data_IF_521324750913
#
_entry.id   IF_521324750913
#
_cell.length_a   1.000
_cell.length_b   1.000
_cell.length_c   1.000
_cell.angle_alpha   90.00
_cell.angle_beta   90.00
_cell.angle_gamma   90.00
#
_symmetry.space_group_name_H-M   'P 1'
#
loop_
_entity.id
_entity.type
_entity.pdbx_description
1 polymer ?
#
# COMPACT_ATOMS: atom_id res chain seq x y z
N UNK A 1 8.49 18.15 36.00
CA UNK A 1 8.06 16.46 34.99
C UNK A 1 6.63 15.92 36.28
N UNK A 2 6.91 14.69 37.35
CA UNK A 2 5.92 13.96 37.81
C UNK A 2 4.66 14.86 38.27
N UNK A 3 4.60 16.31 38.63
CA UNK A 3 3.26 17.15 38.71
C UNK A 3 2.59 17.20 37.37
N UNK A 4 3.27 17.83 35.93
CA UNK A 4 3.25 18.01 34.89
C UNK A 4 2.52 16.98 34.03
N UNK A 5 2.93 15.55 34.47
CA UNK A 5 2.32 14.51 34.22
C UNK A 5 1.39 13.68 34.69
N UNK A 6 1.08 14.23 36.09
CA UNK A 6 -0.21 13.49 36.41
C UNK A 6 -1.33 14.78 36.47
N UNK A 7 -0.96 15.94 36.13
CA UNK A 7 -1.92 16.86 35.72
C UNK A 7 -2.38 17.48 34.57
N UNK A 8 -1.77 17.27 33.67
CA UNK A 8 -1.71 17.18 32.18
C UNK A 8 -1.33 18.98 32.37
N UNK A 9 -0.84 19.32 32.95
CA UNK A 9 -0.25 20.16 33.14
C UNK A 9 1.02 21.35 32.61
N UNK A 10 0.98 22.41 32.38
CA UNK A 10 2.57 22.76 31.53
C UNK A 10 2.96 22.06 30.23
N UNK A 11 1.77 21.94 29.43
CA UNK A 11 2.62 21.11 28.09
C UNK A 11 3.70 22.17 27.45
N UNK A 12 3.45 23.35 27.78
CA UNK A 12 4.83 24.18 26.55
C UNK A 12 6.20 23.90 27.68
N UNK A 13 6.62 23.17 28.88
CA UNK A 13 7.91 23.29 29.36
C UNK A 13 8.37 21.61 28.79
N UNK A 14 9.34 21.64 28.18
CA UNK A 14 9.95 21.48 27.65
C UNK A 14 11.03 20.20 28.37
N UNK A 15 11.35 20.62 30.03
CA UNK A 15 11.68 19.86 31.10
C UNK A 15 13.37 19.31 30.88
N UNK A 16 14.34 20.01 29.69
CA UNK A 16 15.40 20.03 29.03
C UNK A 16 15.77 19.79 30.27
N UNK A 17 16.26 19.72 31.89
CA UNK A 17 17.70 19.53 32.47
C UNK A 17 16.92 17.35 32.64
N UNK A 18 16.56 17.03 32.05
CA UNK A 18 16.14 15.70 32.21
C UNK A 18 15.76 14.58 30.94
N UNK A 19 15.33 16.01 30.04
CA UNK A 19 14.89 15.28 28.72
C UNK A 19 16.29 14.77 28.19
N UNK A 20 16.56 13.81 27.61
CA UNK A 20 17.70 13.32 27.36
C UNK A 20 17.76 13.05 25.72
N UNK A 21 16.58 12.59 25.62
CA UNK A 21 16.44 12.08 24.39
C UNK A 21 15.00 11.90 23.37
N UNK A 22 14.86 12.05 22.09
CA UNK A 22 13.35 12.37 21.42
C UNK A 22 12.51 11.15 22.20
N UNK A 23 12.70 9.76 22.67
CA UNK A 23 11.82 8.69 23.18
C UNK A 23 11.55 9.52 24.41
N UNK A 24 12.65 10.04 25.21
CA UNK A 24 11.67 10.29 26.41
C UNK A 24 10.86 11.54 26.19
N UNK A 25 10.85 12.59 24.95
CA UNK A 25 10.31 13.39 24.68
C UNK A 25 8.59 13.02 24.33
N UNK A 26 8.78 11.86 23.67
CA UNK A 26 7.65 11.35 22.87
C UNK A 26 6.82 10.56 24.14
N UNK A 27 7.21 10.32 24.94
CA UNK A 27 7.03 9.44 26.18
C UNK A 27 6.38 10.58 27.19
N UNK A 28 7.04 11.30 26.97
CA UNK A 28 6.03 12.51 28.12
C UNK A 28 5.42 13.45 27.42
N UNK A 29 5.15 13.22 26.18
CA UNK A 29 3.96 13.98 25.19
C UNK A 29 2.79 12.85 24.66
N UNK A 30 2.92 11.68 24.71
CA UNK A 30 2.27 10.99 25.02
C UNK A 30 1.58 10.71 26.25
N UNK A 31 2.34 10.77 27.19
CA UNK A 31 1.66 10.61 28.88
C UNK A 31 0.81 12.23 29.17
N UNK A 32 0.98 13.05 28.66
CA UNK A 32 -0.22 14.10 28.67
C UNK A 32 -1.19 14.67 27.90
N UNK A 33 -1.19 13.48 26.62
CA UNK A 33 -2.49 13.67 26.04
C UNK A 33 -4.10 13.61 26.52
N UNK A 34 -4.91 14.72 26.36
CA UNK A 34 -6.24 14.42 27.38
C UNK A 34 -6.80 14.37 26.11
N UNK A 35 -8.34 13.71 26.49
CA UNK A 35 -9.40 13.59 25.79
C UNK A 35 -10.33 15.32 25.44
N UNK A 36 -10.78 15.19 24.36
CA UNK A 36 -11.00 16.90 23.69
C UNK A 36 -11.42 17.46 24.91
N UNK A 37 -10.69 18.48 25.44
CA UNK A 37 -11.47 19.23 26.58
C UNK A 37 -10.53 20.46 25.92
N UNK A 38 -11.16 21.72 25.98
CA UNK A 38 -10.68 22.98 24.83
C UNK A 38 -9.49 23.50 25.02
N UNK A 39 -8.31 23.67 26.39
CA UNK A 39 -7.44 24.02 25.92
C UNK A 39 -6.10 22.61 26.26
N UNK A 40 -6.40 21.64 26.55
CA UNK A 40 -5.22 20.66 26.82
C UNK A 40 -4.73 20.14 25.54
N UNK A 41 -3.37 19.35 25.58
CA UNK A 41 -2.40 18.70 24.78
C UNK A 41 -3.59 17.72 24.05
N UNK A 42 -3.88 17.42 22.67
CA UNK A 42 -4.71 16.28 22.17
C UNK A 42 -3.65 15.62 21.52
N UNK A 43 -4.10 14.22 20.82
CA UNK A 43 -3.18 13.64 20.12
C UNK A 43 -3.11 14.47 18.60
N UNK A 44 -3.82 15.65 18.13
CA UNK A 44 -4.14 16.10 16.67
C UNK A 44 -2.98 16.82 17.55
N UNK A 45 -3.06 17.48 18.13
CA UNK A 45 -2.21 18.74 18.41
C UNK A 45 -0.33 18.08 18.08
N UNK A 46 -0.54 17.10 19.18
CA UNK A 46 0.64 16.39 19.25
C UNK A 46 1.37 15.75 17.43
N UNK A 47 0.43 15.11 16.73
CA UNK A 47 0.49 15.18 15.33
C UNK A 47 1.12 16.32 14.63
N UNK A 48 0.76 17.19 14.78
CA UNK A 48 1.01 18.53 14.14
C UNK A 48 2.57 18.96 14.82
N UNK A 49 2.51 18.79 16.32
CA UNK A 49 3.76 19.18 16.32
C UNK A 49 5.19 18.53 15.71
N UNK A 50 4.79 16.87 15.90
CA UNK A 50 5.66 16.12 15.04
C UNK A 50 5.99 16.31 14.29
N UNK A 51 5.14 16.49 13.26
CA UNK A 51 4.85 16.66 11.71
C UNK A 51 5.86 18.08 11.34
N UNK A 52 5.43 19.30 11.98
CA UNK A 52 6.07 20.61 12.05
C UNK A 52 7.53 20.30 12.14
N UNK A 53 8.10 20.10 13.23
CA UNK A 53 9.65 19.86 13.87
C UNK A 53 9.86 19.02 13.15
N UNK A 54 8.88 17.90 12.24
CA UNK A 54 10.23 17.22 11.40
C UNK A 54 10.36 17.99 9.64
N UNK A 55 9.65 18.74 8.88
CA UNK A 55 9.45 19.94 8.43
C UNK A 55 10.84 20.88 8.79
N UNK A 56 10.68 21.46 9.86
CA UNK A 56 11.38 22.21 10.13
C UNK A 56 12.77 22.21 10.17
N UNK A 57 13.02 20.76 10.96
CA UNK A 57 14.43 20.23 10.66
C UNK A 57 14.74 19.19 10.16
N UNK A 58 14.15 19.48 8.37
CA UNK A 58 14.06 18.17 7.72
C UNK A 58 15.40 17.71 7.05
N UNK A 59 16.46 18.26 6.90
CA UNK A 59 17.97 18.41 6.91
C UNK A 59 18.26 16.97 8.35
N UNK A 60 17.74 17.55 9.80
CA UNK A 60 18.36 16.50 10.89
C UNK A 60 17.66 15.39 10.64
N UNK A 61 16.44 15.46 10.13
CA UNK A 61 15.53 13.84 10.09
C UNK A 61 15.79 12.98 9.25
N UNK A 62 16.61 13.73 7.85
CA UNK A 62 16.75 13.34 6.84
C UNK A 62 18.29 12.37 7.16
N UNK A 63 19.03 12.55 8.27
CA UNK A 63 19.81 12.10 9.06
C UNK A 63 19.39 10.82 9.43
N UNK A 64 18.43 10.91 10.09
CA UNK A 64 17.84 9.84 11.07
C UNK A 64 16.35 9.68 10.27
N UNK A 65 16.30 8.76 9.70
CA UNK A 65 14.95 8.80 8.99
C UNK A 65 14.30 7.59 9.80
N UNK A 66 14.90 6.32 10.53
CA UNK A 66 14.07 5.64 10.97
C UNK A 66 13.65 6.25 12.33
N UNK A 67 14.33 7.00 13.01
CA UNK A 67 13.69 7.70 14.54
C UNK A 67 12.64 8.60 13.63
N UNK A 68 13.04 9.42 12.87
CA UNK A 68 11.46 10.09 12.99
C UNK A 68 9.96 9.46 12.31
N UNK A 69 10.45 8.38 11.44
CA UNK A 69 9.37 7.29 11.10
C UNK A 69 8.21 6.67 12.18
N UNK A 70 9.63 6.33 13.31
CA UNK A 70 9.37 5.56 14.49
C UNK A 70 8.16 6.72 15.49
N UNK A 71 8.53 7.78 15.00
CA UNK A 71 7.98 8.81 16.33
C UNK A 71 6.23 9.41 15.42
N UNK A 72 6.46 9.06 13.56
CA UNK A 72 5.38 9.10 13.25
C UNK A 72 3.93 7.85 13.51
N UNK A 73 5.03 6.51 13.50
CA UNK A 73 4.29 5.50 13.84
C UNK A 73 3.52 5.65 15.29
N UNK A 74 4.49 6.20 15.99
CA UNK A 74 3.47 6.35 17.40
C UNK A 74 2.44 7.24 17.86
N UNK A 75 2.81 8.31 16.94
CA UNK A 75 1.95 9.13 17.01
C UNK A 75 0.64 8.98 16.44
N UNK A 76 0.74 7.31 15.33
CA UNK A 76 -0.53 7.31 14.80
C UNK A 76 -0.82 7.93 13.06
N UNK A 77 0.74 8.43 12.80
CA UNK A 77 0.63 9.14 11.55
C UNK A 77 1.15 7.74 10.14
N UNK A 78 0.39 7.10 10.37
CA UNK A 78 1.24 6.00 9.28
C UNK A 78 1.40 6.37 8.38
N UNK A 79 0.59 6.65 7.37
CA UNK A 79 0.43 7.48 5.80
C UNK A 79 1.46 8.18 5.48
N UNK A 80 1.99 8.68 6.10
CA UNK A 80 3.00 9.44 6.51
C UNK A 80 4.32 8.64 6.69
N UNK A 81 4.60 8.22 7.68
CA UNK A 81 5.90 7.56 7.85
C UNK A 81 6.29 5.94 6.89
N UNK A 82 5.24 5.77 6.10
CA UNK A 82 5.52 4.81 5.22
C UNK A 82 5.88 5.81 4.20
N UNK A 83 5.23 6.92 3.33
CA UNK A 83 5.91 7.64 2.55
C UNK A 83 7.18 7.97 2.86
N UNK A 84 7.75 8.49 4.41
CA UNK A 84 8.79 8.96 3.99
C UNK A 84 9.88 7.37 4.05
N UNK A 85 9.81 6.51 4.85
CA UNK A 85 10.56 5.78 4.63
C UNK A 85 10.53 4.41 2.87
N UNK A 86 9.50 4.85 2.35
CA UNK A 86 9.67 4.53 0.86
C UNK A 86 10.32 5.46 -0.29
N UNK A 87 10.05 6.51 0.40
CA UNK A 87 11.17 7.50 -0.75
C UNK A 87 13.00 7.26 -0.64
N UNK A 88 13.19 5.96 0.67
CA UNK A 88 14.54 5.85 0.17
C UNK A 88 14.53 4.55 0.53
N UNK A 89 15.41 4.50 -0.34
CA UNK A 89 15.83 3.10 -1.50
C UNK A 89 16.37 2.09 -0.43
N UNK A 90 16.71 2.13 0.56
CA UNK A 90 17.42 0.87 1.66
C UNK A 90 16.11 0.79 2.65
N UNK A 91 15.12 1.60 2.70
CA UNK A 91 14.27 1.64 3.61
C UNK A 91 12.67 0.88 2.87
N UNK A 92 12.56 0.71 1.59
CA UNK A 92 11.88 0.59 1.13
C UNK A 92 10.70 -0.99 1.10
N UNK A 93 11.63 -1.40 0.83
CA UNK A 93 10.87 -3.06 1.72
C UNK A 93 10.57 -3.04 2.95
N UNK A 94 11.10 -1.90 4.05
CA UNK A 94 10.22 -2.25 5.12
C UNK A 94 8.89 -1.42 4.86
N UNK A 95 9.14 -0.13 4.44
CA UNK A 95 7.89 0.17 4.27
C UNK A 95 6.59 -0.32 3.53
N UNK A 96 7.18 -1.17 2.79
CA UNK A 96 5.91 -2.07 2.02
C UNK A 96 5.58 -3.28 3.22
N UNK A 97 6.01 -3.75 3.80
CA UNK A 97 5.88 -4.49 4.72
C UNK A 97 5.15 -3.85 6.50
N UNK A 98 5.66 -3.18 6.71
CA UNK A 98 4.99 -1.77 7.31
C UNK A 98 3.18 -1.94 7.17
N UNK A 99 3.22 -1.13 5.80
CA UNK A 99 2.51 -1.11 5.17
C UNK A 99 0.69 -2.40 4.88
N UNK A 100 1.91 -3.33 4.76
CA UNK A 100 0.80 -4.58 4.37
C UNK A 100 0.18 -5.04 6.06
N UNK A 101 1.42 -4.88 6.83
CA UNK A 101 1.10 -5.21 8.01
C UNK A 101 -0.08 -4.22 8.59
N UNK A 102 0.19 -3.00 8.80
CA UNK A 102 -1.13 -1.70 9.25
C UNK A 102 -2.36 -2.19 8.05
N UNK A 103 -2.26 -2.44 6.91
CA UNK A 103 -3.17 -2.45 6.38
C UNK A 103 -4.29 -3.81 6.31
N UNK A 104 -3.83 -4.74 6.81
CA UNK A 104 -4.35 -6.06 7.14
C UNK A 104 -5.00 -6.06 8.65
N UNK A 105 -4.27 -5.21 9.58
CA UNK A 105 -5.22 -4.32 11.05
C UNK A 105 -5.98 -3.08 10.76
N UNK A 106 -6.28 -2.82 9.39
CA UNK A 106 -7.42 -2.10 9.04
C UNK A 106 -6.92 -0.49 9.77
N UNK A 107 -5.56 0.07 9.78
CA UNK A 107 -5.49 1.21 10.33
C UNK A 107 -4.95 2.18 9.20
N UNK A 108 -4.86 1.86 7.93
CA UNK A 108 -4.38 2.81 6.82
C UNK A 108 -6.00 3.21 6.31
N UNK A 109 -5.56 4.52 6.01
CA UNK A 109 -6.77 5.25 5.31
C UNK A 109 -6.04 4.74 3.70
N UNK A 110 -6.66 4.27 2.44
CA UNK A 110 -6.59 3.92 1.29
C UNK A 110 -6.87 4.71 0.54
N UNK A 111 -5.95 5.16 -0.68
CA UNK A 111 -6.12 6.11 -1.64
C UNK A 111 -7.08 5.49 -2.79
N UNK A 112 -7.99 5.81 -3.14
CA UNK A 112 -9.11 5.12 -3.82
C UNK A 112 -9.05 4.92 -5.42
N UNK A 113 -8.26 6.18 -6.12
CA UNK A 113 -7.45 5.79 -7.46
C UNK A 113 -5.76 5.60 -7.46
N UNK A 114 -6.24 4.46 -8.64
CA UNK A 114 -4.48 3.87 -9.07
C UNK A 114 -3.87 4.87 -9.25
N UNK A 115 -3.80 6.41 -10.14
CA UNK A 115 -3.31 7.45 -10.67
C UNK A 115 -2.92 8.13 -9.58
N UNK A 116 -3.39 8.03 -8.15
CA UNK A 116 -2.89 9.08 -7.04
C UNK A 116 -1.73 9.18 -6.49
N UNK A 117 -0.96 9.98 -6.25
CA UNK A 117 0.54 10.35 -6.13
C UNK A 117 -0.19 9.27 -4.58
N UNK A 118 1.14 8.48 -4.22
CA UNK A 118 1.92 8.10 -2.79
C UNK A 118 0.62 8.16 -2.04
N UNK A 119 0.61 9.25 -1.36
CA UNK A 119 0.60 10.35 -0.59
C UNK A 119 -0.78 11.33 -0.73
N UNK A 120 -1.60 11.05 -0.56
CA UNK A 120 -3.17 12.13 -0.51
C UNK A 120 -3.54 12.31 0.58
N UNK A 121 -3.76 13.93 0.89
CA UNK A 121 -4.39 14.61 2.00
C UNK A 121 -5.60 15.12 1.31
N UNK A 122 -6.78 14.55 2.14
CA UNK A 122 -8.23 14.77 1.58
C UNK A 122 -8.50 16.38 2.49
N UNK A 123 -9.01 17.35 2.36
CA UNK A 123 -9.42 18.22 2.97
C UNK A 123 -10.91 18.27 3.35
N UNK A 124 -11.40 17.02 3.57
CA UNK A 124 -12.51 16.78 4.43
C UNK A 124 -12.78 17.03 5.69
N UNK A 125 -11.91 17.64 6.13
CA UNK A 125 -12.22 18.07 7.94
C UNK A 125 -10.65 19.23 8.07
N UNK A 126 -11.26 20.44 8.99
CA UNK A 126 -10.32 21.56 9.81
C UNK A 126 -9.06 20.61 9.52
N UNK A 127 -8.41 19.47 9.70
CA UNK A 127 -7.34 18.49 9.07
C UNK A 127 -7.87 17.71 8.61
N UNK A 128 -6.65 17.76 7.57
CA UNK A 128 -6.39 16.95 6.20
C UNK A 128 -6.10 15.34 6.43
N UNK A 129 -7.26 14.38 6.41
CA UNK A 129 -6.76 13.14 6.18
C UNK A 129 -5.86 12.92 5.17
N UNK A 130 -4.45 12.13 5.45
CA UNK A 130 -4.11 11.82 4.69
C UNK A 130 -4.05 9.58 4.03
N UNK A 131 -3.85 9.73 3.00
CA UNK A 131 -4.35 8.47 2.73
C UNK A 131 -3.28 8.06 1.55
N UNK A 132 -3.13 7.04 1.69
CA UNK A 132 -1.52 5.96 1.16
C UNK A 132 -2.01 5.42 -0.06
N UNK A 133 -2.05 5.31 -1.28
CA UNK A 133 -2.05 4.73 -2.42
C UNK A 133 -1.55 3.25 -2.15
N UNK A 134 -1.92 2.15 -1.73
CA UNK A 134 -1.60 1.08 -0.94
C UNK A 134 -1.22 -0.33 -2.48
N UNK A 135 -2.07 0.24 -3.42
CA UNK A 135 -1.70 -0.42 -4.50
C UNK A 135 -0.12 0.17 -5.38
N UNK A 136 -0.06 1.48 -5.26
CA UNK A 136 0.77 1.99 -6.10
C UNK A 136 2.46 1.43 -5.15
N UNK A 137 1.95 1.68 -3.58
CA UNK A 137 3.47 0.86 -2.62
C UNK A 137 3.45 -0.47 -3.36
N UNK A 138 2.38 -1.37 -3.49
CA UNK A 138 2.69 -2.90 -4.13
C UNK A 138 3.51 -3.11 -5.15
N UNK A 139 3.04 -2.19 -6.35
CA UNK A 139 3.58 -1.94 -7.62
C UNK A 139 4.60 -1.32 -7.38
N UNK A 140 4.89 -0.25 -7.35
CA UNK A 140 6.25 0.05 -7.39
C UNK A 140 7.55 -0.57 -6.64
N UNK A 141 7.24 -1.58 -5.50
CA UNK A 141 7.60 -2.07 -5.25
C UNK A 141 8.01 -3.48 -6.19
N UNK A 142 7.42 -4.02 -6.63
CA UNK A 142 7.41 -4.91 -7.39
C UNK A 142 8.00 -5.02 -8.80
N UNK A 143 7.82 -3.86 -9.22
CA UNK A 143 8.97 -2.98 -10.38
C UNK A 143 10.16 -3.69 -10.51
N UNK A 144 10.72 -3.23 -9.02
CA UNK A 144 12.15 -3.92 -9.19
C UNK A 144 12.50 -4.93 -9.32
N UNK A 145 11.94 -6.45 -8.82
CA UNK A 145 11.72 -7.44 -8.85
C UNK A 145 12.47 -8.14 -10.92
N UNK A 146 12.84 -9.15 -10.83
CA UNK A 146 13.27 -9.72 -12.01
C UNK A 146 12.04 -10.35 -12.42
N UNK A 147 11.19 -10.39 -13.45
CA UNK A 147 10.06 -11.54 -13.90
C UNK A 147 10.38 -12.38 -13.97
N UNK A 148 11.51 -12.89 -14.40
CA UNK A 148 12.05 -14.23 -14.94
C UNK A 148 12.00 -14.66 -13.47
N UNK A 149 12.56 -14.77 -12.52
CA UNK A 149 12.75 -15.39 -11.24
C UNK A 149 12.05 -15.01 -9.98
N UNK A 150 11.60 -14.10 -9.81
CA UNK A 150 10.27 -13.59 -8.88
C UNK A 150 8.72 -13.65 -8.93
N UNK A 151 8.32 -13.53 -10.27
CA UNK A 151 6.88 -13.88 -10.97
C UNK A 151 6.19 -13.78 -9.62
N UNK A 152 6.26 -15.49 -8.85
CA UNK A 152 5.42 -16.05 -7.84
C UNK A 152 5.52 -14.73 -6.57
N UNK A 153 7.04 -13.84 -6.76
CA UNK A 153 6.47 -12.74 -4.88
C UNK A 153 5.71 -12.12 -5.67
N UNK A 154 5.74 -11.20 -7.09
CA UNK A 154 5.31 -10.17 -7.97
C UNK A 154 3.63 -10.69 -7.20
N UNK A 155 3.01 -11.67 -7.54
CA UNK A 155 1.92 -12.44 -7.63
C UNK A 155 1.19 -12.51 -6.23
N UNK A 156 2.31 -12.99 -5.22
CA UNK A 156 1.85 -12.76 -4.22
C UNK A 156 1.49 -11.64 -3.61
N UNK A 157 2.31 -10.04 -4.39
CA UNK A 157 1.95 -9.11 -3.82
C UNK A 157 1.19 -8.61 -3.92
N UNK A 158 0.34 -8.71 -5.54
CA UNK A 158 -0.66 -8.28 -6.09
C UNK A 158 -1.80 -9.43 -5.34
N UNK A 159 -1.68 -9.82 -5.15
CA UNK A 159 -2.84 -11.21 -4.19
C UNK A 159 -3.26 -10.73 -2.89
N UNK A 160 -2.42 -9.60 -2.15
CA UNK A 160 -2.66 -8.48 -1.10
C UNK A 160 -3.94 -7.33 -1.47
N UNK A 161 -3.71 -7.12 -3.05
CA UNK A 161 -4.87 -6.31 -3.25
C UNK A 161 -6.04 -6.95 -3.97
N UNK A 162 -6.51 -8.07 -3.46
CA UNK A 162 -7.67 -8.83 -4.29
C UNK A 162 -9.20 -8.21 -3.11
N UNK A 163 -9.05 -7.67 -1.84
CA UNK A 163 -10.48 -6.73 -1.38
C UNK A 163 -10.31 -5.52 -1.67
N UNK A 164 -9.65 -4.88 -2.21
CA UNK A 164 -9.41 -3.88 -2.66
C UNK A 164 -10.41 -3.29 -4.19
N UNK A 165 -10.78 -2.42 -4.21
CA UNK A 165 -11.89 -1.46 -5.20
C UNK A 165 -11.66 -0.06 -5.52
N UNK A 166 -11.47 0.39 -6.69
CA UNK A 166 -11.37 1.59 -6.83
C UNK A 166 -12.41 2.09 -6.91
N UNK A 167 -12.86 3.30 -6.86
CA UNK A 167 -14.19 3.79 -7.27
C UNK A 167 -14.68 3.48 -8.40
N UNK A 168 -14.29 3.50 -9.08
CA UNK A 168 -15.45 2.20 -10.49
C UNK A 168 -15.41 1.28 -10.46
N UNK A 169 -15.56 0.64 -9.35
CA UNK A 169 -16.16 -1.16 -9.09
C UNK A 169 -14.69 -1.94 -9.41
N UNK A 170 -13.56 -1.57 -9.90
CA UNK A 170 -12.68 -2.25 -10.55
C UNK A 170 -11.64 -2.71 -9.52
N UNK A 171 -11.46 -4.12 -9.41
CA UNK A 171 -10.51 -5.06 -8.30
C UNK A 171 -8.91 -4.48 -9.06
N UNK A 172 -8.01 -3.79 -7.68
CA UNK A 172 -6.91 -3.25 -7.99
C UNK A 172 -5.90 -4.85 -8.39
N UNK A 173 -6.22 -5.83 -7.38
CA UNK A 173 -5.69 -6.78 -8.04
C UNK A 173 -5.63 -7.36 -9.54
N UNK A 174 -6.71 -7.34 -10.24
CA UNK A 174 -7.19 -7.89 -11.60
C UNK A 174 -6.85 -6.87 -12.06
N UNK A 175 -6.75 -5.49 -12.24
CA UNK A 175 -6.25 -4.36 -12.54
C UNK A 175 -4.38 -4.69 -12.46
N UNK A 176 -4.00 -4.36 -11.73
CA UNK A 176 -2.31 -4.85 -11.23
C UNK A 176 -2.04 -5.84 -11.99
N UNK A 177 -2.63 -7.36 -12.29
CA UNK A 177 -2.28 -8.52 -12.83
C UNK A 177 -2.79 -8.43 -14.64
N UNK A 178 -3.43 -7.50 -14.90
CA UNK A 178 -3.74 -6.76 -16.72
C UNK A 178 -2.58 -5.82 -17.12
N UNK A 179 -1.72 -5.24 -16.35
CA UNK A 179 -0.62 -4.27 -16.40
C UNK A 179 0.73 -5.34 -16.30
N UNK A 180 0.55 -6.03 -15.28
CA UNK A 180 1.96 -7.33 -15.69
C UNK A 180 1.45 -7.67 -17.11
N UNK A 181 0.51 -8.07 -17.75
CA UNK A 181 0.48 -9.07 -18.52
C UNK A 181 1.06 -8.40 -20.05
N UNK A 182 0.42 -6.90 -19.74
CA UNK A 182 1.06 -5.89 -20.89
C UNK A 182 2.91 -5.76 -20.87
N UNK A 183 2.97 -6.00 -19.86
CA UNK A 183 4.33 -5.71 -19.71
C UNK A 183 5.44 -6.49 -19.79
N UNK A 184 4.80 -8.00 -19.78
CA UNK A 184 5.05 -9.50 -20.23
C UNK A 184 5.40 -9.96 -21.30
N UNK A 185 4.10 -9.20 -22.10
CA UNK A 185 4.00 -9.28 -24.06
C UNK A 185 5.24 -8.33 -24.00
N UNK A 186 5.09 -7.26 -23.94
CA UNK A 186 5.97 -5.95 -24.54
C UNK A 186 7.60 -6.54 -24.75
N UNK A 187 8.11 -7.51 -23.67
CA UNK A 187 8.93 -7.98 -22.95
C UNK A 187 9.18 -9.54 -24.09
N UNK A 188 8.21 -10.00 -24.80
CA UNK A 188 8.54 -11.12 -25.68
C UNK A 188 8.72 -12.36 -24.53
N UNK A 189 7.66 -12.01 -23.22
CA UNK A 189 8.33 -13.44 -22.10
C UNK A 189 6.89 -14.63 -22.00
N UNK A 190 6.85 -14.93 -23.23
CA UNK A 190 5.44 -16.09 -23.82
C UNK A 190 5.55 -17.20 -22.49
N UNK A 191 6.84 -17.28 -22.08
CA UNK A 191 7.15 -18.58 -21.24
C UNK A 191 6.68 -18.22 -19.52
N UNK A 192 6.40 -17.05 -19.53
CA UNK A 192 6.07 -15.96 -18.29
C UNK A 192 4.63 -16.08 -18.37
N UNK A 193 4.17 -15.90 -19.23
CA UNK A 193 2.39 -15.37 -19.57
C UNK A 193 1.97 -17.44 -18.85
N UNK A 194 2.94 -18.23 -20.01
CA UNK A 194 2.34 -19.55 -19.79
C UNK A 194 2.65 -20.62 -18.30
N UNK A 195 3.24 -19.63 -17.89
CA UNK A 195 3.68 -19.94 -16.02
C UNK A 195 2.24 -19.09 -14.89
N UNK A 196 2.29 -17.92 -15.84
CA UNK A 196 1.26 -17.22 -15.06
C UNK A 196 -0.27 -17.88 -15.13
N UNK A 197 -0.87 -18.27 -16.29
CA UNK A 197 -2.06 -18.63 -16.63
C UNK A 197 -1.73 -20.03 -17.19
N UNK A 198 -0.62 -20.71 -17.61
CA UNK A 198 -0.81 -21.97 -18.11
C UNK A 198 -1.25 -22.49 -19.44
N UNK A 199 -0.36 -23.77 -20.34
CA UNK A 199 -0.54 -23.79 -21.07
C UNK A 199 -1.80 -24.76 -21.82
N UNK A 200 -2.74 -24.10 -22.14
CA UNK A 200 -4.38 -25.12 -22.99
C UNK A 200 -3.50 -25.67 -24.26
N UNK A 201 -3.34 -26.83 -23.91
CA UNK A 201 -2.69 -28.08 -24.96
C UNK A 201 -3.82 -29.00 -24.87
N UNK A 202 -4.73 -29.29 -26.03
CA UNK A 202 -5.94 -30.26 -26.38
C UNK A 202 -7.14 -29.85 -25.52
N UNK A 203 -7.20 -28.81 -24.64
CA UNK A 203 -8.10 -28.53 -23.46
C UNK A 203 -8.09 -29.14 -21.87
N UNK A 204 -6.46 -29.45 -21.91
CA UNK A 204 -5.95 -29.65 -20.69
C UNK A 204 -4.73 -28.93 -20.17
N UNK A 205 -4.81 -28.35 -18.79
CA UNK A 205 -3.35 -27.51 -18.31
C UNK A 205 -2.67 -28.38 -18.34
N UNK A 206 -1.15 -28.39 -18.76
CA UNK A 206 -0.23 -29.40 -18.66
C UNK A 206 0.59 -28.94 -17.36
N UNK A 207 0.75 -27.76 -16.96
CA UNK A 207 1.27 -26.89 -15.72
C UNK A 207 0.51 -26.55 -14.37
N UNK A 208 0.76 -26.46 -13.24
CA UNK A 208 0.32 -25.62 -12.46
C UNK A 208 0.59 -24.32 -12.78
N UNK A 209 -0.47 -23.80 -12.59
CA UNK A 209 -0.80 -22.23 -12.69
C UNK A 209 0.14 -21.52 -11.24
N UNK A 210 0.97 -20.92 -11.07
CA UNK A 210 1.30 -20.20 -10.19
C UNK A 210 0.21 -19.28 -9.64
N UNK A 211 -1.51 -18.82 -10.35
CA UNK A 211 -2.11 -18.59 -9.39
C UNK A 211 -2.80 -19.77 -8.94
N UNK A 212 -2.81 -21.03 -9.62
CA UNK A 212 -3.42 -21.82 -8.68
C UNK A 212 -2.81 -22.46 -6.92
N UNK A 213 -1.99 -21.73 -6.96
CA UNK A 213 -1.36 -21.52 -5.47
C UNK A 213 -2.07 -20.86 -4.70
N UNK A 214 -2.96 -19.83 -5.83
CA UNK A 214 -3.52 -18.94 -4.69
C UNK A 214 -5.04 -19.19 -3.99
N UNK A 215 -5.27 -18.64 -3.20
CA UNK A 215 -6.80 -19.04 -2.30
C UNK A 215 -7.80 -18.57 -3.60
N UNK A 216 -7.73 -18.83 -4.77
CA UNK A 216 -9.19 -17.75 -5.61
C UNK A 216 -9.41 -19.00 -6.77
N UNK A 217 -10.16 -18.71 -7.27
CA UNK A 217 -11.22 -19.37 -8.53
C UNK A 217 -10.08 -18.78 -9.35
N UNK A 218 -9.00 -19.36 -10.61
CA UNK A 218 -8.07 -18.68 -11.55
C UNK A 218 -8.89 -18.51 -12.67
N UNK A 219 -10.12 -19.85 -13.02
CA UNK A 219 -10.58 -19.13 -14.37
C UNK A 219 -11.46 -17.98 -14.31
N UNK A 220 -12.37 -17.71 -12.85
CA UNK A 220 -12.46 -16.43 -12.92
C UNK A 220 -11.72 -15.25 -12.93
N UNK A 221 -10.41 -15.35 -12.46
CA UNK A 221 -9.51 -14.32 -12.02
C UNK A 221 -8.78 -13.98 -13.62
N UNK A 222 -8.94 -15.41 -14.65
CA UNK A 222 -8.33 -15.10 -15.97
C UNK A 222 -9.19 -14.39 -16.94
N UNK A 223 -10.61 -14.92 -16.81
CA UNK A 223 -11.33 -14.17 -17.58
C UNK A 223 -11.81 -12.74 -17.11
N UNK A 224 -11.92 -12.46 -15.76
CA UNK A 224 -11.77 -10.77 -15.63
C UNK A 224 -10.86 -10.22 -16.03
N UNK A 225 -9.86 -10.82 -15.79
CA UNK A 225 -8.27 -9.86 -16.55
C UNK A 225 -8.79 -9.83 -17.76
N UNK A 226 -9.31 -10.61 -18.55
CA UNK A 226 -9.52 -10.46 -20.04
C UNK A 226 -10.72 -9.79 -20.57
N UNK A 227 -11.24 -9.49 -19.22
CA UNK A 227 -12.24 -8.15 -19.66
C UNK A 227 -11.63 -6.67 -19.32
N UNK A 228 -10.81 -6.92 -18.17
CA UNK A 228 -10.31 -5.40 -17.99
C UNK A 228 -9.23 -5.52 -19.62
N UNK A 229 -8.36 -6.36 -20.02
CA UNK A 229 -7.49 -6.02 -20.92
C UNK A 229 -8.64 -5.20 -21.92
N UNK A 230 -9.57 -6.10 -22.50
CA UNK A 230 -10.82 -5.91 -23.75
C UNK A 230 -11.16 -4.35 -23.33
N UNK A 231 -11.73 -3.89 -22.03
CA UNK A 231 -12.04 -2.58 -21.73
C UNK A 231 -11.05 -1.39 -22.09
N UNK A 232 -9.45 -2.07 -22.27
CA UNK A 232 -8.22 -1.10 -22.24
C UNK A 232 -7.79 -1.18 -23.67
N UNK A 233 -8.23 -1.77 -24.64
CA UNK A 233 -8.00 -2.16 -25.72
C UNK A 233 -7.14 -3.57 -26.37
N UNK A 234 -6.77 -4.36 -25.39
CA UNK A 234 -5.55 -5.04 -25.64
C UNK A 234 -6.38 -6.65 -26.11
N UNK A 235 -7.03 -6.60 -27.43
CA UNK A 235 -7.87 -7.67 -27.44
C UNK A 235 -7.28 -8.94 -27.72
N UNK A 236 -6.04 -8.97 -28.19
CA UNK A 236 -5.31 -10.23 -28.52
C UNK A 236 -4.75 -10.88 -27.52
N UNK A 237 -4.41 -10.38 -26.00
CA UNK A 237 -4.00 -11.01 -24.52
C UNK A 237 -5.40 -11.27 -24.43
N UNK A 238 -6.46 -10.58 -24.64
CA UNK A 238 -7.85 -10.89 -23.69
C UNK A 238 -7.99 -12.20 -24.81
N UNK A 239 -8.42 -12.30 -26.21
CA UNK A 239 -8.79 -13.56 -26.61
C UNK A 239 -7.89 -14.92 -26.05
N UNK A 240 -6.27 -14.56 -25.62
CA UNK A 240 -5.64 -15.72 -25.47
C UNK A 240 -6.19 -15.52 -24.09
N UNK A 241 -6.42 -15.12 -23.32
CA UNK A 241 -6.98 -15.38 -21.57
C UNK A 241 -8.42 -16.36 -21.97
N UNK A 242 -8.97 -15.58 -22.15
CA UNK A 242 -10.65 -16.11 -22.58
C UNK A 242 -10.58 -17.87 -23.49
N UNK A 243 -9.25 -18.25 -24.49
CA UNK A 243 -9.29 -19.41 -24.45
C UNK A 243 -9.12 -20.13 -23.17
N UNK A 244 -7.75 -19.60 -22.13
CA UNK A 244 -7.29 -20.15 -21.26
C UNK A 244 -8.36 -20.21 -20.23
N UNK A 245 -9.41 -19.65 -19.90
CA UNK A 245 -10.42 -19.37 -18.89
C UNK A 245 -11.42 -20.49 -18.85
N UNK A 246 -11.33 -21.41 -20.51
CA UNK A 246 -12.49 -22.12 -20.68
C UNK A 246 -13.82 -21.63 -20.69
N UNK A 247 -14.21 -20.17 -20.58
CA UNK A 247 -15.10 -19.35 -20.70
C UNK A 247 -15.46 -19.86 -22.50
N UNK A 248 -16.78 -20.53 -22.40
CA UNK A 248 -17.17 -20.80 -23.15
C UNK A 248 -18.41 -19.37 -23.63
N UNK A 249 -17.70 -18.83 -24.81
CA UNK A 249 -18.37 -17.75 -26.00
C UNK A 249 -19.38 -17.32 -25.48
N UNK A 250 -20.11 -18.65 -24.96
CA UNK A 250 -21.88 -18.33 -24.98
C UNK A 250 -22.53 -17.57 -23.73
N UNK A 251 -21.69 -17.11 -22.77
CA UNK A 251 -21.69 -16.51 -21.63
C UNK A 251 -21.52 -15.00 -21.39
N UNK A 252 -21.28 -14.75 -22.98
CA UNK A 252 -21.40 -13.00 -22.61
C UNK A 252 -22.04 -12.22 -23.83
N UNK A 253 -22.94 -13.16 -24.26
CA UNK A 253 -24.43 -12.83 -24.93
C UNK A 253 -25.53 -12.45 -24.62
N UNK A 254 -25.86 -13.01 -22.90
CA UNK A 254 -26.97 -12.67 -22.39
C UNK A 254 -26.87 -12.10 -21.14
N UNK A 255 -27.86 -10.90 -21.74
CA UNK A 255 -28.27 -10.09 -20.31
C UNK A 255 -27.77 -9.19 -19.67
#
# INVERSE_FOLDING_TARGET
>A
IVLSILSAYDVNNMHELIISSIDDLLWLRLSQIVLPNQDLMTLNKLQKLVYNEGNENRSSFNEKPVQYAMCLLLTGQFETAIDLLNQIEQFRCHAVHIGIYLHECRLLSTASKSDSPMLTATLITVDPLKSINYQRLLTNYTEKCRYDSELWQIVNYFYLLKQIRQKDGENCFIESLAVLLVKLNENDTDNLLERLFGTNRQGVFTEARILDHLDIDTNVVTANVGLYLEKHGHLELAAVLYDRAKVNFTMMIKE
#
